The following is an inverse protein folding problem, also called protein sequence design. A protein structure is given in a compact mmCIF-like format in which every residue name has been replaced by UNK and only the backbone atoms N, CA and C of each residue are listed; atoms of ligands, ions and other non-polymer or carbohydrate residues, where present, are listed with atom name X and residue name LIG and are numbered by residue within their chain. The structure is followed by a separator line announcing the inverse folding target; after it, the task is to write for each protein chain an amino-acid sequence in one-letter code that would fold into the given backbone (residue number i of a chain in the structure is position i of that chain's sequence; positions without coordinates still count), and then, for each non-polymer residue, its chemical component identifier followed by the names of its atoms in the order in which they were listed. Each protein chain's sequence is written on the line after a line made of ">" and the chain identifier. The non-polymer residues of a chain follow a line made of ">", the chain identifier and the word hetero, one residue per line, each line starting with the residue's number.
data_IF_656869023962
#
_entry.id   IF_656869023962
#
_cell.length_a   1.000
_cell.length_b   1.000
_cell.length_c   1.000
_cell.angle_alpha   90.00
_cell.angle_beta   90.00
_cell.angle_gamma   90.00
#
_symmetry.space_group_name_H-M   'P 1'
#
loop_
_entity.id
_entity.type
_entity.pdbx_description
1 polymer ?
#
# COMPACT_ATOMS: atom_id res chain seq x y z
N UNK A 1 -13.13 4.12 20.82
CA UNK A 1 -12.18 4.21 20.67
C UNK A 1 -11.25 3.23 20.02
N UNK A 2 -10.34 3.07 19.39
CA UNK A 2 -9.57 1.87 19.22
C UNK A 2 -8.18 1.76 20.16
N UNK A 3 -7.99 0.66 20.47
CA UNK A 3 -6.68 0.68 21.23
C UNK A 3 -5.56 0.06 21.01
N UNK A 4 -4.96 -0.29 19.87
CA UNK A 4 -4.22 -1.01 19.02
C UNK A 4 -2.76 -0.12 19.21
N UNK A 5 -1.62 -0.92 18.97
CA UNK A 5 -0.13 -0.29 18.94
C UNK A 5 -0.40 0.79 17.64
N UNK A 6 -0.99 0.60 16.85
CA UNK A 6 -0.83 1.67 15.73
C UNK A 6 -1.36 3.08 16.14
N UNK A 7 -2.46 2.70 16.80
CA UNK A 7 -3.35 3.81 17.28
C UNK A 7 -2.57 4.90 18.44
N UNK A 8 -1.96 4.26 19.48
CA UNK A 8 -1.04 4.43 20.38
C UNK A 8 -0.05 5.46 20.04
N UNK A 9 0.87 4.07 19.03
CA UNK A 9 2.26 4.37 18.63
C UNK A 9 2.38 6.34 17.60
N UNK A 10 0.97 6.28 17.00
CA UNK A 10 1.14 7.30 15.53
C UNK A 10 -0.11 8.28 16.43
N UNK A 11 -1.07 8.24 17.71
CA UNK A 11 -1.56 9.02 17.68
C UNK A 11 -2.51 9.51 16.90
N UNK A 12 -2.90 8.37 16.58
CA UNK A 12 -4.56 8.14 15.71
C UNK A 12 -5.54 7.50 16.17
N UNK A 13 -6.95 7.76 15.28
CA UNK A 13 -7.88 7.44 15.86
C UNK A 13 -8.37 5.90 15.73
N UNK A 14 -8.03 5.60 14.25
CA UNK A 14 -8.63 4.58 13.77
C UNK A 14 -7.28 3.49 13.14
N UNK A 15 -7.27 2.01 13.45
CA UNK A 15 -6.25 1.06 13.11
C UNK A 15 -6.09 0.98 11.51
N UNK A 16 -6.06 2.06 10.67
CA UNK A 16 -5.81 2.21 9.56
C UNK A 16 -4.57 2.96 8.98
N UNK A 17 -3.48 2.48 7.73
CA UNK A 17 -3.04 3.06 7.22
C UNK A 17 -3.28 3.43 5.65
N UNK A 18 -3.55 4.73 5.55
CA UNK A 18 -3.49 4.01 3.79
C UNK A 18 -2.07 3.49 3.08
N UNK A 19 -2.47 2.71 1.94
CA UNK A 19 -1.08 2.34 1.40
C UNK A 19 -0.24 3.82 0.50
N UNK A 20 1.14 3.18 0.98
CA UNK A 20 1.91 4.39 -0.31
C UNK A 20 1.85 4.15 -1.82
N UNK A 21 0.83 3.64 -2.14
CA UNK A 21 0.53 3.59 -3.72
C UNK A 21 1.35 4.56 -4.94
N UNK A 22 2.49 4.26 -5.61
CA UNK A 22 3.64 4.67 -6.58
C UNK A 22 2.80 4.89 -7.65
N UNK A 23 2.61 6.65 -7.57
CA UNK A 23 2.00 7.35 -8.79
C UNK A 23 0.36 7.60 -8.52
N UNK A 24 0.16 7.12 -7.58
CA UNK A 24 -1.51 6.93 -7.25
C UNK A 24 -1.55 7.44 -5.90
N UNK A 25 -0.90 7.33 -4.58
CA UNK A 25 -1.55 7.49 -3.29
C UNK A 25 -0.44 9.04 -3.04
N UNK A 26 -0.99 10.32 -3.93
CA UNK A 26 -0.42 11.89 -3.41
C UNK A 26 -0.61 12.35 -2.02
N UNK A 27 -0.59 13.55 -1.84
CA UNK A 27 -0.99 14.31 -0.90
C UNK A 27 -2.37 14.28 -0.62
N UNK A 28 -3.20 14.39 -1.67
CA UNK A 28 -5.03 14.68 -1.49
C UNK A 28 -5.26 13.23 -0.78
N UNK A 29 -5.18 12.02 -1.56
CA UNK A 29 -5.19 10.63 -0.93
C UNK A 29 -5.06 10.45 0.27
N UNK A 30 -3.80 10.76 0.75
CA UNK A 30 -2.78 10.43 2.18
C UNK A 30 -3.90 11.60 2.90
N UNK A 31 -4.09 12.92 2.32
CA UNK A 31 -4.90 14.11 3.97
C UNK A 31 -5.77 13.48 3.89
N UNK A 32 -6.73 12.54 2.86
CA UNK A 32 -8.24 12.44 3.51
C UNK A 32 -8.07 11.04 4.23
N UNK A 33 -7.49 10.45 3.92
CA UNK A 33 -7.19 9.31 4.82
C UNK A 33 -7.13 9.73 6.08
N UNK A 34 -5.82 10.92 6.49
CA UNK A 34 -5.67 11.00 8.52
C UNK A 34 -7.00 11.83 8.24
N UNK A 35 -7.44 12.55 7.36
CA UNK A 35 -8.92 13.62 8.25
C UNK A 35 -9.68 12.65 8.36
N UNK A 36 -9.72 11.05 7.95
CA UNK A 36 -11.14 10.42 8.41
C UNK A 36 -10.39 9.53 10.05
N UNK A 37 -9.12 10.35 10.30
CA UNK A 37 -8.37 9.61 11.62
C UNK A 37 -7.64 8.66 11.81
N UNK A 38 -7.37 8.01 10.38
CA UNK A 38 -6.48 6.57 10.20
C UNK A 38 -4.33 7.49 9.85
N UNK A 39 -3.93 6.84 9.25
CA UNK A 39 -2.97 8.06 8.56
C UNK A 39 -2.72 7.33 6.96
N UNK A 40 -2.72 8.63 6.25
CA UNK A 40 -2.78 8.35 4.62
C UNK A 40 -0.96 8.25 4.57
N UNK A 41 -0.30 7.46 3.58
CA UNK A 41 1.16 7.35 3.03
C UNK A 41 1.71 7.65 1.47
N UNK A 42 1.95 8.86 1.65
CA UNK A 42 2.42 9.39 0.52
C UNK A 42 3.34 8.27 0.01
N UNK A 43 3.05 7.78 -1.17
CA UNK A 43 4.05 7.20 -2.00
C UNK A 43 5.38 7.87 -3.01
N UNK A 44 6.36 7.61 -2.42
CA UNK A 44 7.73 8.86 -2.75
C UNK A 44 8.82 7.23 -3.57
N UNK A 45 8.80 7.57 -4.98
CA UNK A 45 9.78 7.25 -5.08
C UNK A 45 10.82 7.92 -5.99
N UNK A 46 11.95 7.35 -7.02
CA UNK A 46 13.11 8.37 -7.80
C UNK A 46 12.19 9.64 -8.44
N UNK A 47 11.11 9.52 -8.48
CA UNK A 47 10.37 11.09 -8.79
C UNK A 47 10.14 11.63 -8.53
N UNK A 48 10.27 11.69 -6.94
CA UNK A 48 9.86 12.58 -5.54
C UNK A 48 11.08 13.07 -5.93
N UNK A 49 10.83 14.70 -6.22
CA UNK A 49 11.81 15.82 -5.55
C UNK A 49 11.69 16.99 -4.31
N UNK A 50 12.35 17.12 -3.38
CA UNK A 50 11.98 18.39 -2.55
C UNK A 50 10.79 18.82 -3.09
N UNK A 51 10.94 19.65 -4.29
CA UNK A 51 10.01 20.54 -4.72
C UNK A 51 8.45 19.51 -4.63
N UNK A 52 8.11 18.76 -5.33
CA UNK A 52 7.29 17.88 -5.34
C UNK A 52 6.76 17.16 -3.65
N UNK A 53 7.42 17.11 -3.25
CA UNK A 53 7.39 16.73 -1.46
C UNK A 53 6.50 18.30 -1.03
N UNK A 54 7.07 19.05 -1.01
CA UNK A 54 6.51 19.99 -0.51
C UNK A 54 5.28 20.74 -0.82
N UNK A 55 5.29 19.94 -2.29
CA UNK A 55 4.02 20.59 -2.94
C UNK A 55 2.62 19.34 -2.20
N UNK A 56 3.03 17.89 -1.91
CA UNK A 56 2.39 16.71 -1.56
C UNK A 56 1.99 17.53 0.04
N UNK A 57 2.72 18.02 0.87
CA UNK A 57 2.63 18.89 1.91
C UNK A 57 1.69 19.82 2.18
N UNK A 58 1.59 20.36 1.34
CA UNK A 58 0.93 21.85 0.93
C UNK A 58 -0.87 21.34 0.79
N UNK A 59 -0.68 20.24 -0.47
CA UNK A 59 -2.20 19.26 -0.24
C UNK A 59 -2.66 18.73 0.74
N UNK A 60 -1.73 18.23 1.73
CA UNK A 60 -2.20 17.37 3.26
C UNK A 60 -2.93 18.44 4.10
N UNK A 61 -1.49 19.93 4.28
CA UNK A 61 -2.24 20.36 4.64
C UNK A 61 -4.14 20.95 4.19
N UNK A 62 -4.17 21.40 3.14
CA UNK A 62 -5.36 21.28 2.48
C UNK A 62 -6.46 20.75 3.30
N UNK A 63 -6.10 19.43 3.09
CA UNK A 63 -7.21 18.25 3.47
C UNK A 63 -7.37 18.35 4.71
N UNK A 64 -6.22 17.99 6.13
CA UNK A 64 -6.16 17.01 7.06
C UNK A 64 -5.92 18.47 8.38
N UNK A 65 -5.45 19.70 7.81
CA UNK A 65 -4.39 20.92 8.95
C UNK A 65 -3.19 20.88 8.60
N UNK A 66 -2.59 21.65 8.48
CA UNK A 66 -1.56 22.10 8.92
C UNK A 66 -0.46 21.50 9.78
N UNK A 67 -0.93 21.13 10.68
CA UNK A 67 -0.04 19.80 12.05
C UNK A 67 -0.58 18.25 11.69
N UNK A 68 -1.33 17.89 10.25
CA UNK A 68 -1.54 16.19 10.21
C UNK A 68 -0.41 15.59 10.35
N UNK A 69 -0.38 14.98 10.84
CA UNK A 69 0.64 13.88 10.92
C UNK A 69 0.99 13.37 9.70
N UNK A 70 2.41 13.45 9.03
CA UNK A 70 2.57 12.57 7.50
C UNK A 70 2.99 11.00 7.50
N UNK A 71 3.06 10.30 6.58
CA UNK A 71 3.80 9.21 6.14
C UNK A 71 4.04 8.86 5.08
N UNK A 72 5.06 8.89 5.18
CA UNK A 72 5.69 8.15 3.33
C UNK A 72 6.17 6.77 3.16
N UNK A 73 5.83 6.54 2.12
CA UNK A 73 6.44 4.90 1.62
C UNK A 73 7.42 5.07 0.66
N UNK A 74 8.52 4.34 1.05
CA UNK A 74 9.78 4.52 0.09
C UNK A 74 10.30 2.93 0.01
N UNK A 75 10.78 3.29 -1.47
CA UNK A 75 10.87 1.67 -2.04
C UNK A 75 12.77 1.42 -1.71
N UNK A 76 13.07 0.23 -0.84
CA UNK A 76 14.05 0.39 -0.11
C UNK A 76 15.15 0.14 -1.56
N UNK A 77 15.16 -0.73 -2.23
CA UNK A 77 16.03 -1.27 -3.25
C UNK A 77 16.33 -0.47 -4.14
N UNK A 78 15.95 1.35 -4.13
CA UNK A 78 15.86 2.28 -4.92
C UNK A 78 16.62 3.50 -4.38
N UNK A 79 16.65 3.20 -3.48
CA UNK A 79 16.85 4.72 -2.17
C UNK A 79 18.29 4.79 -2.87
N UNK A 80 19.22 4.09 -2.91
CA UNK A 80 20.11 4.58 -3.13
C UNK A 80 21.65 4.52 -1.81
N UNK A 81 22.03 6.37 -2.29
CA UNK A 81 22.71 6.97 -1.44
C UNK A 81 22.00 7.46 -0.04
N UNK A 82 20.17 7.46 -0.27
CA UNK A 82 19.32 8.30 0.42
C UNK A 82 19.24 9.38 0.40
N UNK A 83 19.54 10.55 -0.50
CA UNK A 83 18.75 11.84 -0.89
C UNK A 83 17.58 11.84 -0.89
N UNK A 84 16.93 11.09 -1.46
CA UNK A 84 15.28 10.90 -1.32
C UNK A 84 14.66 10.58 -0.09
N UNK A 85 15.41 9.93 0.98
CA UNK A 85 15.17 9.82 2.64
C UNK A 85 15.95 11.01 3.19
N UNK A 86 16.83 11.53 3.04
CA UNK A 86 16.72 13.07 3.35
C UNK A 86 15.91 13.96 3.57
N UNK A 87 15.36 14.47 2.14
CA UNK A 87 14.16 15.17 1.85
C UNK A 87 13.09 14.55 2.07
N UNK A 88 12.71 13.57 2.55
CA UNK A 88 11.43 13.02 3.43
C UNK A 88 11.50 13.21 4.71
N UNK A 89 12.97 12.90 5.26
CA UNK A 89 13.31 13.40 7.20
C UNK A 89 13.15 15.06 7.14
N UNK A 90 13.23 15.50 6.07
CA UNK A 90 13.22 17.12 6.55
C UNK A 90 11.50 17.48 6.25
N UNK A 91 10.55 16.54 6.22
CA UNK A 91 9.19 17.08 6.27
C UNK A 91 8.54 16.38 7.71
N UNK A 92 9.68 15.95 8.52
CA UNK A 92 9.59 15.19 9.75
C UNK A 92 8.01 14.70 9.84
N UNK A 93 7.71 13.35 9.13
CA UNK A 93 7.11 12.53 9.24
C UNK A 93 7.37 11.72 10.49
N UNK A 94 5.73 11.29 10.47
CA UNK A 94 5.60 10.39 12.01
C UNK A 94 5.82 9.14 11.49
N UNK A 95 5.87 8.63 10.63
CA UNK A 95 6.06 6.93 10.10
C UNK A 95 6.56 7.27 8.35
N UNK A 96 7.53 6.33 8.81
CA UNK A 96 8.12 5.62 7.37
C UNK A 96 8.19 4.43 7.25
N UNK A 97 7.62 4.29 6.01
CA UNK A 97 7.77 2.68 5.31
C UNK A 97 8.61 2.67 4.63
N UNK A 98 9.92 0.99 4.82
CA UNK A 98 10.86 1.15 4.44
C UNK A 98 10.77 -0.62 3.84
N UNK A 99 10.41 -0.35 2.47
CA UNK A 99 9.87 -1.83 2.05
C UNK A 99 10.44 -2.44 0.42
N UNK A 100 10.57 -3.64 0.40
CA UNK A 100 11.20 -3.93 -0.49
C UNK A 100 12.57 -3.43 -0.97
N UNK A 101 13.28 -4.09 -0.25
CA UNK A 101 14.56 -4.16 0.00
C UNK A 101 15.03 -4.19 1.61
N UNK A 102 16.90 -4.42 1.59
CA UNK A 102 17.43 -4.44 3.24
C UNK A 102 16.63 -3.08 3.54
N UNK A 103 16.23 -2.78 4.85
CA UNK A 103 16.24 -1.63 5.58
C UNK A 103 17.06 -0.95 6.24
N UNK A 104 18.29 -1.87 6.67
CA UNK A 104 19.04 -1.79 7.69
C UNK A 104 20.11 -0.15 7.73
N UNK A 105 20.39 -0.17 6.46
CA UNK A 105 21.23 1.18 6.00
C UNK A 105 20.15 2.11 6.51
N UNK A 106 18.93 2.65 6.34
CA UNK A 106 18.12 3.61 6.80
C UNK A 106 17.38 3.63 8.16
N UNK A 107 17.07 2.74 8.91
CA UNK A 107 16.31 2.42 10.24
C UNK A 107 16.83 3.53 10.74
N UNK A 108 17.93 3.74 11.23
CA UNK A 108 18.84 4.82 12.33
C UNK A 108 18.30 6.05 12.44
N UNK A 109 18.91 6.59 10.83
CA UNK A 109 18.58 7.63 10.50
C UNK A 109 16.71 8.01 10.99
N UNK A 110 15.84 7.41 10.40
CA UNK A 110 14.31 7.51 10.20
C UNK A 110 14.44 7.38 11.83
N UNK A 111 14.55 6.65 12.86
CA UNK A 111 14.35 6.52 14.19
C UNK A 111 15.08 7.90 15.03
N UNK A 112 16.02 8.42 14.34
CA UNK A 112 17.17 9.60 14.74
C UNK A 112 15.92 10.90 14.54
N UNK A 113 15.29 10.97 13.42
CA UNK A 113 14.44 12.00 13.24
C UNK A 113 12.96 12.06 14.08
N UNK A 114 12.99 10.74 15.36
CA UNK A 114 11.92 10.70 15.51
C UNK A 114 10.58 9.89 14.98
N UNK A 115 10.46 9.36 13.66
CA UNK A 115 9.58 8.93 13.03
C UNK A 115 9.61 7.59 13.41
N UNK A 116 8.59 6.64 13.61
CA UNK A 116 8.11 5.05 13.51
C UNK A 116 8.44 4.51 11.82
N UNK A 117 9.39 3.54 11.96
CA UNK A 117 10.04 2.67 11.24
C UNK A 117 9.23 1.49 11.04
N UNK A 118 8.03 1.17 9.84
CA UNK A 118 7.72 -0.16 9.45
C UNK A 118 8.15 -0.45 8.71
N UNK A 119 8.36 -2.11 7.50
CA UNK A 119 8.63 -2.56 6.59
C UNK A 119 7.46 -3.50 5.97
N UNK A 120 7.25 -3.57 5.20
CA UNK A 120 6.28 -4.54 4.35
C UNK A 120 7.30 -6.13 3.96
N UNK A 121 6.40 -7.05 4.37
CA UNK A 121 6.87 -8.48 4.72
C UNK A 121 5.80 -8.99 3.83
N UNK A 122 6.49 -10.34 3.33
CA UNK A 122 5.52 -11.13 1.82
C UNK A 122 6.54 -12.78 3.25
N UNK A 123 7.11 -12.81 3.56
CA UNK A 123 7.97 -14.06 4.36
C UNK A 123 7.99 -14.03 5.83
N UNK A 124 8.17 -14.73 6.40
CA UNK A 124 9.01 -14.88 8.09
C UNK A 124 10.70 -14.75 7.44
N UNK A 125 11.00 -15.25 6.36
CA UNK A 125 12.96 -14.87 5.72
C UNK A 125 12.69 -13.40 5.81
N UNK A 126 11.79 -12.84 5.11
CA UNK A 126 12.07 -11.24 5.35
C UNK A 126 11.46 -10.36 6.61
N UNK A 127 10.78 -10.94 7.33
CA UNK A 127 10.67 -10.49 9.05
C UNK A 127 11.37 -11.05 9.49
N UNK A 128 12.41 -11.79 9.21
CA UNK A 128 14.24 -12.21 10.25
C UNK A 128 15.04 -11.20 9.68
N UNK A 129 15.15 -10.56 8.42
CA UNK A 129 15.64 -9.41 7.65
C UNK A 129 15.58 -8.14 8.08
N UNK A 130 14.37 -7.67 8.42
CA UNK A 130 13.69 -6.52 8.84
C UNK A 130 13.75 -6.57 10.14
N UNK A 131 13.31 -7.49 11.10
CA UNK A 131 13.99 -7.50 12.56
C UNK A 131 14.92 -7.06 13.15
N UNK A 132 16.02 -7.81 12.19
CA UNK A 132 17.60 -7.56 12.46
C UNK A 132 17.94 -6.19 12.22
N UNK A 133 17.46 -5.54 11.22
CA UNK A 133 17.51 -4.31 11.03
C UNK A 133 16.87 -3.25 11.73
N UNK A 134 16.11 -3.66 13.40
CA UNK A 134 15.53 -2.86 14.14
C UNK A 134 14.46 -1.99 13.76
N UNK A 135 13.07 -2.29 12.58
CA UNK A 135 12.02 -1.86 12.59
C UNK A 135 11.18 -2.00 13.73
N UNK A 136 10.24 -0.94 14.37
CA UNK A 136 9.17 -1.07 15.06
C UNK A 136 7.91 -1.96 14.66
N UNK A 137 7.50 -2.28 13.96
CA UNK A 137 6.72 -2.77 13.19
C UNK A 137 6.78 -3.28 11.75
N UNK A 138 6.04 -4.46 11.84
CA UNK A 138 5.81 -5.08 10.06
C UNK A 138 4.45 -5.30 9.59
N UNK A 139 4.29 -5.18 8.69
CA UNK A 139 3.30 -5.49 7.57
C UNK A 139 2.92 -6.60 6.81
N UNK A 140 2.57 -7.47 7.19
CA UNK A 140 2.58 -9.08 6.65
C UNK A 140 1.54 -8.61 5.23
N UNK A 141 2.17 -8.26 4.27
CA UNK A 141 1.51 -8.07 2.74
C UNK A 141 1.00 -9.48 2.03
N UNK A 142 -0.05 -9.39 2.11
CA UNK A 142 -0.15 -10.78 1.30
C UNK A 142 -0.45 -10.94 -0.19
N UNK A 143 0.08 -11.99 -0.69
CA UNK A 143 -0.38 -12.06 -2.70
C UNK A 143 -1.65 -11.27 -3.00
N UNK A 144 -2.55 -11.90 -2.27
CA UNK A 144 -3.70 -10.58 -2.69
C UNK A 144 -3.58 -9.53 -2.73
N UNK A 145 -2.76 -8.45 -2.13
CA UNK A 145 -2.10 -7.24 -2.52
C UNK A 145 -2.39 -7.06 -3.98
N UNK A 146 -2.45 -5.36 -4.72
CA UNK A 146 -2.07 -4.98 -5.53
C UNK A 146 -0.71 -4.20 -5.58
N UNK A 147 -0.17 -3.88 -6.85
CA UNK A 147 1.31 -3.63 -6.76
C UNK A 147 2.01 -4.86 -6.08
N UNK A 148 3.12 -4.42 -6.19
CA UNK A 148 4.49 -5.59 -5.79
C UNK A 148 4.17 -6.27 -4.54
N UNK A 149 4.25 -7.40 -4.47
CA UNK A 149 3.84 -8.51 -3.57
C UNK A 149 4.90 -9.62 -3.57
N UNK A 150 4.14 -10.71 -2.53
CA UNK A 150 5.08 -11.86 -2.73
C UNK A 150 3.49 -12.96 -2.65
N UNK A 151 3.89 -14.44 -2.72
CA UNK A 151 2.76 -15.42 -2.93
C UNK A 151 2.25 -16.10 -1.95
N UNK A 152 2.10 -15.67 -0.84
CA UNK A 152 1.73 -16.63 0.57
C UNK A 152 0.37 -15.29 0.21
N UNK A 153 -1.02 -16.05 1.07
CA UNK A 153 -2.48 -15.25 0.61
C UNK A 153 -2.46 -14.44 2.56
N UNK A 154 -2.83 -13.74 2.51
CA UNK A 154 -2.70 -12.63 3.41
C UNK A 154 -3.03 -13.39 5.24
N UNK A 155 -4.21 -14.15 4.98
CA UNK A 155 -4.11 -14.76 6.42
C UNK A 155 -3.26 -16.04 6.84
N UNK A 156 -2.79 -16.84 6.07
CA UNK A 156 -1.91 -17.76 6.51
C UNK A 156 -0.44 -16.37 6.92
N UNK A 157 0.06 -16.02 5.63
CA UNK A 157 0.96 -15.34 6.15
C UNK A 157 0.79 -14.56 7.21
N UNK A 158 -0.29 -13.79 8.12
CA UNK A 158 -0.48 -12.64 8.83
C UNK A 158 0.08 -13.97 10.10
N UNK A 159 -1.06 -15.13 10.11
CA UNK A 159 -0.34 -16.22 11.25
C UNK A 159 0.81 -16.78 11.57
N UNK A 160 1.41 -16.94 10.63
CA UNK A 160 2.77 -17.72 10.92
C UNK A 160 3.91 -16.14 11.36
N UNK A 161 3.30 -14.96 10.83
CA UNK A 161 4.35 -13.88 11.42
C UNK A 161 3.91 -13.64 12.62
N UNK A 162 2.75 -13.85 12.99
CA UNK A 162 2.15 -13.58 14.52
C UNK A 162 2.58 -14.45 15.11
N UNK A 163 3.10 -15.69 14.73
CA UNK A 163 3.60 -16.59 15.69
C UNK A 163 5.34 -16.74 15.63
N UNK A 164 5.78 -15.71 15.41
CA UNK A 164 7.31 -15.54 14.41
C UNK A 164 7.82 -14.15 15.24
N UNK A 165 7.19 -13.44 15.89
CA UNK A 165 7.86 -12.35 16.66
C UNK A 165 6.85 -11.65 17.43
N UNK A 166 7.39 -10.97 18.15
CA UNK A 166 7.08 -9.94 19.19
C UNK A 166 6.85 -8.55 19.04
N UNK A 167 6.95 -8.45 17.92
CA UNK A 167 6.71 -7.13 17.13
C UNK A 167 5.27 -6.91 16.51
N UNK A 168 4.83 -5.82 16.97
CA UNK A 168 3.68 -5.56 16.20
C UNK A 168 3.11 -5.68 14.86
N UNK A 169 2.53 -6.05 14.35
CA UNK A 169 2.17 -6.93 12.62
C UNK A 169 1.01 -6.37 12.72
N UNK A 170 0.69 -5.53 11.42
CA UNK A 170 0.13 -5.32 10.46
C UNK A 170 -0.35 -5.87 9.42
N UNK A 171 -1.80 -6.05 9.04
CA UNK A 171 -1.85 -6.69 7.80
C UNK A 171 -2.45 -5.62 7.17
N UNK A 172 -1.97 -6.42 5.05
CA UNK A 172 -2.30 -6.21 3.68
C UNK A 172 -2.70 -6.64 3.08
N UNK A 173 -3.14 -6.79 2.42
CA UNK A 173 -3.61 -7.31 1.01
C UNK A 173 -4.65 -8.02 1.12
N UNK A 174 -6.13 -7.87 0.40
CA UNK A 174 -7.44 -8.47 0.64
C UNK A 174 -8.53 -7.35 1.34
N UNK A 175 -7.78 -6.54 2.14
CA UNK A 175 -8.11 -5.70 3.30
C UNK A 175 -9.01 -4.70 2.30
N UNK A 176 -10.24 -5.03 1.90
CA UNK A 176 -11.25 -3.92 1.34
C UNK A 176 -12.72 -3.35 1.99
N UNK A 177 -12.99 -4.25 2.74
CA UNK A 177 -14.26 -4.12 4.32
C UNK A 177 -14.47 -4.08 5.18
N UNK A 178 -15.35 -3.62 6.04
CA UNK A 178 -15.09 -3.92 7.67
C UNK A 178 -14.91 -5.25 7.65
N UNK A 179 -15.67 -6.50 7.04
CA UNK A 179 -15.33 -7.70 7.46
C UNK A 179 -14.21 -8.14 7.24
N UNK A 180 -13.17 -7.57 6.21
CA UNK A 180 -11.65 -7.84 6.19
C UNK A 180 -11.25 -7.35 7.33
N UNK A 181 -11.48 -5.57 7.73
CA UNK A 181 -10.02 -5.39 9.19
C UNK A 181 -10.93 -6.23 9.71
N UNK A 182 -11.86 -6.31 10.48
CA UNK A 182 -12.28 -7.05 11.48
C UNK A 182 -11.70 -8.48 11.44
N UNK A 183 -11.31 -9.15 10.71
CA UNK A 183 -10.87 -10.97 10.52
C UNK A 183 -9.50 -10.64 10.94
N UNK A 184 -8.44 -10.10 10.42
CA UNK A 184 -7.12 -9.68 10.52
C UNK A 184 -6.97 -8.86 11.72
N UNK A 185 -7.92 -8.15 12.45
CA UNK A 185 -7.49 -7.70 13.97
C UNK A 185 -7.88 -8.71 14.92
N UNK A 186 -9.02 -9.81 14.94
CA UNK A 186 -9.59 -10.88 15.54
C UNK A 186 -8.19 -11.81 15.38
N UNK A 187 -7.83 -11.99 14.19
CA UNK A 187 -6.84 -12.64 14.33
C UNK A 187 -5.50 -12.30 15.28
N UNK A 188 -4.91 -10.78 15.55
CA UNK A 188 -4.15 -10.23 16.45
C UNK A 188 -3.43 -9.33 15.19
N UNK A 189 -3.25 -8.84 14.46
CA UNK A 189 -3.05 -7.82 14.18
C UNK A 189 -3.27 -6.52 14.52
N UNK A 190 -2.15 -5.51 14.61
CA UNK A 190 -2.09 -3.98 15.15
C UNK A 190 -3.09 -3.34 14.40
N UNK A 191 -3.28 -3.35 12.96
CA UNK A 191 -3.86 -2.70 12.08
C UNK A 191 -4.05 -2.65 11.14
N UNK A 192 -4.78 -2.08 9.57
CA UNK A 192 -4.34 -2.63 8.56
C UNK A 192 -3.96 -1.89 7.19
N UNK A 193 -3.08 -2.23 6.23
CA UNK A 193 -2.65 -1.06 5.09
C UNK A 193 -3.41 -1.31 4.22
N UNK A 194 -4.34 -0.26 3.83
CA UNK A 194 -5.52 -0.53 2.64
C UNK A 194 -4.40 0.39 1.48
N UNK A 195 -5.40 -0.86 0.23
CA UNK A 195 -4.77 0.29 -0.87
C UNK A 195 -5.96 0.02 -1.70
N UNK A 196 -6.45 -1.19 -2.74
CA UNK A 196 -7.16 -1.03 -3.82
C UNK A 196 -8.59 -0.94 -3.69
N UNK A 197 -9.08 -0.74 -1.89
CA UNK A 197 -10.16 -0.02 -1.64
C UNK A 197 -10.27 1.40 -2.12
N UNK A 198 -8.98 2.00 -2.11
CA UNK A 198 -9.23 3.42 -2.28
C UNK A 198 -8.80 4.02 -3.83
N UNK A 199 -8.59 3.29 -4.45
CA UNK A 199 -7.99 3.43 -6.14
C UNK A 199 -9.45 3.85 -6.48
N UNK A 200 -10.36 3.27 -6.50
CA UNK A 200 -11.19 4.25 -6.60
C UNK A 200 -11.86 5.52 -6.15
N UNK A 201 -11.19 6.46 -5.38
CA UNK A 201 -11.51 7.38 -4.76
C UNK A 201 -10.94 8.74 -5.87
N UNK A 202 -11.82 9.52 -6.10
CA UNK A 202 -11.39 10.95 -6.67
C UNK A 202 -9.78 11.61 -6.45
N UNK A 203 -9.72 11.36 -5.19
CA UNK A 203 -8.32 12.13 -4.54
C UNK A 203 -7.17 11.17 -5.13
N UNK A 204 -7.30 10.28 -5.91
CA UNK A 204 -6.38 9.34 -6.64
C UNK A 204 -5.64 9.74 -7.86
N UNK A 205 -4.41 9.98 -7.77
CA UNK A 205 -3.35 10.00 -9.25
C UNK A 205 -3.97 9.10 -10.16
N UNK A 206 -3.49 10.09 -11.44
CA UNK A 206 -3.80 8.87 -12.80
C UNK A 206 -4.92 8.81 -13.61
N UNK A 207 -4.78 8.26 -14.62
CA UNK A 207 -5.80 8.27 -15.69
C UNK A 207 -7.20 7.90 -15.12
N UNK A 208 -8.37 8.43 -16.12
CA UNK A 208 -9.24 7.63 -15.42
C UNK A 208 -10.31 6.49 -15.83
N UNK A 209 -9.16 5.78 -16.49
CA UNK A 209 -9.32 4.59 -17.45
C UNK A 209 -9.30 3.40 -16.05
N UNK A 210 -8.26 3.75 -15.50
CA UNK A 210 -7.96 2.93 -14.24
C UNK A 210 -9.09 3.03 -13.01
N UNK A 211 -9.81 3.67 -12.61
CA UNK A 211 -11.09 3.83 -12.29
C UNK A 211 -12.12 2.81 -12.77
N UNK A 212 -12.35 3.30 -13.97
CA UNK A 212 -12.98 2.66 -15.11
C UNK A 212 -12.71 0.59 -14.79
N UNK A 213 -11.43 0.62 -14.97
CA UNK A 213 -11.74 -0.74 -14.85
C UNK A 213 -11.74 -1.68 -13.89
N UNK A 214 -11.04 -0.95 -12.91
CA UNK A 214 -11.15 -1.16 -11.42
C UNK A 214 -12.85 -1.35 -10.93
N UNK A 215 -13.59 -0.46 -11.15
CA UNK A 215 -15.03 -0.56 -10.92
C UNK A 215 -15.76 -1.90 -11.86
N UNK A 216 -15.42 -2.42 -13.56
CA UNK A 216 -15.25 -3.89 -13.60
C UNK A 216 -15.07 -4.81 -13.24
N UNK A 217 -13.95 -4.81 -12.82
CA UNK A 217 -13.11 -5.70 -12.48
C UNK A 217 -13.52 -6.89 -11.34
N UNK A 218 -13.27 -8.32 -11.22
CA UNK A 218 -13.96 -9.15 -10.05
C UNK A 218 -12.51 -9.28 -9.31
N UNK A 219 -12.80 -10.39 -8.24
CA UNK A 219 -11.34 -10.92 -7.44
C UNK A 219 -10.45 -11.22 -8.55
N UNK A 220 -11.15 -11.88 -9.68
CA UNK A 220 -10.66 -12.81 -10.83
C UNK A 220 -9.70 -12.55 -11.13
N UNK A 221 -10.11 -11.33 -11.84
CA UNK A 221 -9.20 -10.46 -12.69
C UNK A 221 -8.10 -9.83 -13.33
N UNK A 222 -7.45 -10.75 -12.20
CA UNK A 222 -5.87 -9.59 -11.63
C UNK A 222 -5.06 -10.92 -11.72
N UNK A 223 -3.85 -10.63 -12.49
CA UNK A 223 -2.91 -11.67 -12.82
C UNK A 223 -1.58 -10.77 -11.87
N UNK A 224 -0.54 -11.91 -11.30
CA UNK A 224 0.35 -11.67 -10.59
C UNK A 224 1.48 -12.14 -11.64
N UNK A 225 2.08 -10.88 -12.20
CA UNK A 225 3.46 -10.99 -13.17
C UNK A 225 4.58 -9.64 -13.03
N UNK A 226 5.44 -9.65 -13.91
CA UNK A 226 6.70 -9.08 -13.91
C UNK A 226 6.73 -8.52 -15.42
N UNK A 227 5.35 -8.36 -16.01
CA UNK A 227 6.02 -8.00 -17.60
C UNK A 227 5.65 -6.83 -17.76
N UNK A 228 5.43 -5.85 -16.91
CA UNK A 228 5.67 -4.68 -17.29
C UNK A 228 6.56 -3.90 -16.76
N UNK A 229 7.11 -4.74 -15.58
CA UNK A 229 9.00 -4.13 -15.29
C UNK A 229 9.31 -4.28 -16.07
N UNK A 230 9.54 -5.54 -16.83
CA UNK A 230 10.13 -5.83 -17.85
C UNK A 230 10.10 -4.65 -19.31
N UNK A 231 9.06 -4.69 -19.56
CA UNK A 231 8.39 -3.91 -20.50
C UNK A 231 8.68 -2.51 -20.59
N UNK A 232 9.19 -1.96 -19.22
CA UNK A 232 9.77 -0.39 -18.52
C UNK A 232 11.13 -0.54 -18.40
N UNK A 233 11.56 -1.63 -18.52
CA UNK A 233 12.46 -2.25 -18.23
C UNK A 233 13.20 -1.46 -16.75
N UNK A 234 12.37 -1.41 -15.62
CA UNK A 234 12.54 -1.31 -14.16
C UNK A 234 13.06 -2.42 -13.60
N UNK A 235 14.07 -2.27 -12.84
CA UNK A 235 15.20 -3.22 -12.16
C UNK A 235 14.58 -3.50 -10.82
N UNK A 236 13.52 -3.97 -10.73
CA UNK A 236 12.88 -4.80 -9.62
C UNK A 236 13.58 -6.08 -9.12
N UNK A 237 13.52 -6.03 -8.14
CA UNK A 237 14.63 -7.40 -7.40
C UNK A 237 12.72 -8.96 -7.68
N UNK A 238 13.38 -9.95 -8.75
CA UNK A 238 12.78 -11.21 -9.09
C UNK A 238 12.27 -11.60 -7.99
N UNK A 239 12.47 -11.65 -6.42
CA UNK A 239 11.37 -12.00 -5.70
C UNK A 239 10.02 -11.19 -5.46
N UNK A 240 9.82 -10.28 -5.94
CA UNK A 240 8.58 -9.32 -5.89
C UNK A 240 8.29 -9.25 -7.37
N UNK A 241 6.91 -9.86 -8.02
CA UNK A 241 5.79 -9.26 -9.10
C UNK A 241 5.36 -8.27 -8.27
N UNK A 242 4.40 -7.42 -9.51
CA UNK A 242 3.56 -6.73 -9.33
C UNK A 242 2.00 -7.58 -9.78
N UNK A 243 1.04 -6.72 -8.52
CA UNK A 243 -0.18 -7.72 -9.07
C UNK A 243 -1.33 -6.75 -9.58
N UNK A 244 -1.80 -7.06 -11.01
CA UNK A 244 -2.40 -5.83 -11.62
C UNK A 244 -3.83 -6.37 -12.37
N UNK A 245 -4.48 -5.41 -12.72
CA UNK A 245 -5.60 -5.87 -13.47
C UNK A 245 -5.40 -6.39 -14.91
N UNK A 246 -5.55 -8.07 -15.20
CA UNK A 246 -5.84 -8.57 -16.48
C UNK A 246 -6.24 -7.58 -17.57
N UNK A 247 -5.61 -7.43 -18.77
CA UNK A 247 -5.52 -6.91 -19.93
C UNK A 247 -5.21 -7.60 -21.22
N UNK A 248 -5.18 -6.69 -22.43
CA UNK A 248 -4.89 -7.13 -23.48
C UNK A 248 -3.27 -7.19 -23.71
N UNK A 249 -2.60 -6.30 -22.65
CA UNK A 249 -1.45 -6.33 -22.90
C UNK A 249 -0.74 -7.67 -21.68
N UNK A 250 -1.56 -8.29 -20.95
CA UNK A 250 -1.09 -8.70 -19.93
C UNK A 250 -1.75 -11.04 -20.87
N UNK A 251 -2.52 -10.54 -21.71
CA UNK A 251 -2.77 -11.61 -21.61
C UNK A 251 -2.15 -12.24 -22.96
N UNK A 252 -1.05 -11.04 -23.73
CA UNK A 252 -0.53 -10.77 -25.02
C UNK A 252 0.66 -11.52 -24.17
N UNK A 253 1.73 -11.06 -22.96
CA UNK A 253 3.09 -11.21 -22.52
C UNK A 253 3.19 -11.92 -21.18
N UNK A 254 2.16 -12.50 -20.48
CA UNK A 254 2.03 -13.20 -19.00
C UNK A 254 2.67 -14.73 -19.21
N UNK A 255 2.51 -15.07 -20.18
CA UNK A 255 3.11 -16.87 -20.39
C UNK A 255 4.13 -16.55 -21.35
N UNK A 256 5.01 -15.86 -21.70
CA UNK A 256 5.74 -15.55 -22.72
C UNK A 256 6.51 -15.15 -22.70
N UNK A 257 7.79 -15.18 -23.06
CA UNK A 257 9.71 -14.11 -23.83
C UNK A 257 9.28 -13.99 -24.43
N UNK A 258 10.59 -12.78 -23.73
CA UNK A 258 10.29 -11.56 -25.10
C UNK A 258 9.48 -10.51 -24.97
N UNK A 259 9.01 -9.87 -23.75
CA UNK A 259 8.49 -8.76 -23.80
C UNK A 259 9.69 -7.87 -23.59
N UNK A 260 10.68 -7.83 -22.74
CA UNK A 260 12.06 -6.86 -22.90
C UNK A 260 12.91 -6.81 -24.05
N UNK A 261 12.62 -7.87 -25.15
CA UNK A 261 13.16 -7.28 -26.36
C UNK A 261 12.31 -6.98 -27.81
N UNK A 262 11.19 -6.49 -27.44
CA UNK A 262 9.95 -6.13 -28.24
C UNK A 262 10.21 -4.23 -27.92
N UNK A 263 10.19 -3.91 -29.35
CA UNK A 263 10.62 -2.86 -29.62
C UNK A 263 9.52 -1.95 -29.54
N UNK A 264 8.67 -1.84 -28.43
CA UNK A 264 6.90 -1.01 -28.57
C UNK A 264 6.55 -1.49 -27.14
N UNK A 265 7.17 -2.24 -26.88
CA UNK A 265 6.37 -2.95 -25.38
C UNK A 265 5.82 -1.52 -24.15
N UNK A 266 7.16 -0.62 -24.01
CA UNK A 266 7.12 0.06 -23.06
C UNK A 266 6.01 1.62 -24.06
N UNK A 267 6.46 1.96 -25.32
CA UNK A 267 5.32 2.87 -25.84
C UNK A 267 3.97 2.86 -26.03
N UNK A 268 3.49 1.15 -25.82
CA UNK A 268 2.22 0.96 -25.89
C UNK A 268 1.53 1.24 -24.45
N UNK A 269 2.24 0.86 -23.25
CA UNK A 269 2.01 0.82 -21.86
C UNK A 269 1.53 2.75 -21.89
N UNK A 270 2.75 3.15 -22.47
CA UNK A 270 2.93 4.89 -22.42
C UNK A 270 1.63 5.28 -23.40
N UNK A 271 1.38 4.83 -24.29
CA UNK A 271 0.12 5.52 -25.31
C UNK A 271 -1.14 5.19 -25.01
N UNK A 272 -0.93 3.90 -23.89
CA UNK A 272 -2.66 4.07 -23.28
C UNK A 272 -2.39 4.88 -22.18
N UNK A 273 -1.69 5.42 -21.32
CA UNK A 273 -1.69 6.39 -20.05
C UNK A 273 -2.42 7.55 -20.49
N UNK A 274 -1.09 8.23 -21.81
CA UNK A 274 -1.91 9.00 -22.03
C UNK A 274 -2.71 9.11 -23.06
N UNK A 275 -3.71 8.92 -23.77
CA UNK A 275 -4.62 8.23 -24.37
C UNK A 275 -5.77 7.59 -23.35
N UNK A 276 -5.86 7.69 -22.36
CA UNK A 276 -6.89 7.00 -21.40
C UNK A 276 -7.67 5.82 -21.56
N UNK A 277 -7.03 4.82 -22.38
CA UNK A 277 -6.76 3.63 -23.17
C UNK A 277 -6.55 1.95 -21.49
N UNK A 278 -7.37 1.77 -21.15
CA UNK A 278 -7.02 0.88 -20.63
C UNK A 278 -6.69 -0.73 -20.99
N UNK A 279 -6.40 -1.01 -22.33
CA UNK A 279 -6.03 -2.30 -23.18
C UNK A 279 -4.71 -2.80 -22.81
N UNK A 280 -3.97 -1.73 -22.77
CA UNK A 280 -2.29 -1.86 -22.56
C UNK A 280 -1.76 -1.15 -21.37
N UNK A 281 -2.57 -0.55 -21.02
CA UNK A 281 -2.42 0.56 -19.49
C UNK A 281 -2.35 -0.46 -17.96
N UNK A 282 -1.35 -0.05 -17.26
CA UNK A 282 -1.17 -0.59 -15.82
C UNK A 282 -2.22 -0.19 -14.86
N UNK A 283 -2.90 -0.97 -14.20
CA UNK A 283 -3.39 -1.00 -13.06
C UNK A 283 -3.32 -2.27 -12.13
N UNK A 284 -2.25 -0.85 -11.62
CA UNK A 284 -2.03 -2.30 -9.69
C UNK A 284 -3.24 -2.51 -9.14
N UNK A 285 -3.77 -3.34 -9.10
CA UNK A 285 -4.85 -3.60 -8.14
C UNK A 285 -4.85 -5.13 -7.41
N UNK A 286 -4.88 -5.36 -6.10
CA UNK A 286 -5.59 -6.25 -5.39
C UNK A 286 -6.75 -7.42 -5.53
N UNK A 287 -6.60 -8.55 -5.13
CA UNK A 287 -7.80 -9.22 -5.25
C UNK A 287 -9.54 -8.97 -4.74
N UNK A 288 -8.99 -7.86 -3.73
CA UNK A 288 -9.81 -7.06 -3.14
C UNK A 288 -10.51 -5.71 -4.01
N UNK A 289 -10.00 -5.78 -5.84
CA UNK A 289 -10.68 -5.35 -6.81
C UNK A 289 -12.53 -5.72 -6.58
N UNK A 290 -12.67 -6.65 -6.86
CA UNK A 290 -14.23 -7.42 -6.54
C UNK A 290 -14.81 -6.75 -5.52
N UNK A 291 -14.39 -5.82 -4.28
CA UNK A 291 -15.14 -6.01 -3.23
C UNK A 291 -15.20 -3.86 -4.09
N UNK A 292 -14.80 -2.92 -4.90
CA UNK A 292 -14.84 -1.98 -5.03
C UNK A 292 -15.66 -2.02 -6.05
N UNK A 293 -16.94 -1.27 -5.59
CA UNK A 293 -18.42 -1.17 -6.41
C UNK A 293 -18.74 0.29 -7.23
N UNK A 294 -17.98 1.27 -6.57
CA UNK A 294 -18.30 2.48 -6.68
C UNK A 294 -17.32 3.55 -6.47
N UNK A 295 -17.27 4.71 -7.25
CA UNK A 295 -16.39 5.93 -6.67
C UNK A 295 -16.72 6.50 -5.58
N UNK A 296 -16.00 7.11 -4.70
CA UNK A 296 -16.25 7.10 -3.08
C UNK A 296 -15.02 8.02 -3.15
N UNK A 297 -15.39 9.28 -2.09
CA UNK A 297 -14.21 9.84 -1.12
C UNK A 297 -13.26 8.96 -0.21
N UNK A 298 -12.36 8.48 -0.52
CA UNK A 298 -10.99 8.24 0.76
C UNK A 298 -11.51 7.94 1.71
N UNK A 299 -11.92 9.86 2.38
CA UNK A 299 -12.43 9.37 3.95
C UNK A 299 -13.75 8.80 4.30
N UNK A 300 -14.73 8.65 3.01
CA UNK A 300 -16.40 7.96 3.41
C UNK A 300 -15.69 6.40 2.91
N UNK A 301 -14.44 6.12 2.35
CA UNK A 301 -13.85 4.68 2.33
C UNK A 301 -13.59 4.11 3.72
N UNK A 302 -12.59 4.89 4.01
CA UNK A 302 -12.44 4.76 5.26
C UNK A 302 -13.05 4.33 6.31
N UNK A 303 -13.75 5.27 6.81
CA UNK A 303 -14.93 5.11 7.64
C UNK A 303 -16.21 4.20 7.44
N UNK A 304 -16.71 4.01 6.27
CA UNK A 304 -17.44 2.66 5.80
C UNK A 304 -16.99 1.59 6.70
N UNK A 305 -15.55 1.17 6.66
CA UNK A 305 -14.74 -0.10 6.49
C UNK A 305 -14.46 0.38 8.30
N UNK A 306 -14.28 1.16 9.12
CA UNK A 306 -13.96 1.32 10.44
C UNK A 306 -15.26 0.80 11.03
N UNK A 307 -16.34 1.57 10.66
CA UNK A 307 -17.71 1.52 11.63
C UNK A 307 -18.27 0.25 11.44
N UNK A 308 -18.25 -0.56 9.98
CA UNK A 308 -18.38 -1.83 9.85
C UNK A 308 -17.77 -3.06 10.59
N UNK A 309 -16.31 -2.99 10.34
CA UNK A 309 -15.69 -3.52 11.03
C UNK A 309 -15.98 -3.67 12.80
N UNK A 310 -16.37 -2.50 13.31
CA UNK A 310 -16.25 -2.01 14.63
C UNK A 310 -17.74 -2.93 15.05
N UNK A 311 -19.17 -2.84 14.15
CA UNK A 311 -20.32 -3.75 13.93
C UNK A 311 -19.75 -5.10 14.44
N UNK A 312 -18.88 -5.96 13.53
CA UNK A 312 -19.02 -6.84 13.56
C UNK A 312 -18.16 -7.88 14.34
N UNK A 313 -17.08 -7.07 15.08
CA UNK A 313 -15.96 -7.15 16.08
C UNK A 313 -17.46 -7.43 17.42
N UNK A 314 -18.14 -6.36 17.46
CA UNK A 314 -19.09 -6.17 18.77
C UNK A 314 -19.74 -7.93 18.60
N UNK A 315 -20.64 -7.98 17.36
CA UNK A 315 -21.13 -9.18 17.17
C UNK A 315 -20.65 -10.40 17.45
N UNK A 316 -19.13 -10.66 17.56
CA UNK A 316 -18.27 -11.90 16.86
C UNK A 316 -18.30 -12.10 18.86
N UNK A 317 -18.68 -11.28 19.31
CA UNK A 317 -18.96 -11.12 21.24
C UNK A 317 -19.67 -11.75 21.30
N UNK A 318 -20.91 -11.97 21.03
CA UNK A 318 -22.32 -12.77 21.41
C UNK A 318 -22.15 -13.89 20.70
N UNK A 319 -21.21 -14.91 20.01
CA UNK A 319 -20.83 -16.02 19.81
C UNK A 319 -20.06 -16.99 20.83
N UNK A 320 -19.61 -16.35 21.69
CA UNK A 320 -19.57 -17.17 23.11
C UNK A 320 -20.31 -17.10 24.06
N UNK A 321 -21.15 -16.61 24.22
CA UNK A 321 -22.45 -15.87 25.42
C UNK A 321 -23.93 -16.95 25.03
N UNK A 322 -23.55 -17.98 24.78
CA UNK A 322 -24.85 -18.80 24.60
C UNK A 322 -24.57 -19.93 25.77
#
# INVERSE_FOLDING_TARGET
>A
VWNTWLTRALDIDLPILGAPMGGRAGGELAGQVTAAGGLGMIGAARYATPGWIGEQLRVIGAAAGDDAPLAFGLQTWSLGDGELLDAVLAAKPKLVSLSFGDPAPYVERVKDSGAVVISQINTVEDLREVEAAGVDAVVAQGGEAGGHTGRIATLPLLQEVLGATDLPVLAAGGIGTGAGLAAVLAAGAQGALVGTALLASPETVGPDYAIKALLEARSTDTVYTDVFDKARHQPWPTRWFGRALSNDFTDRWHDGDGVEASSGAEEEISASYDGDDPRNGVVYAGQGAGLVDSVRPAREVIESIVADAERRLRATAELFDA
#
